data_IF_304107217939
#
_entry.id   IF_304107217939
#
_cell.length_a   1.000
_cell.length_b   1.000
_cell.length_c   1.000
_cell.angle_alpha   90.00
_cell.angle_beta   90.00
_cell.angle_gamma   90.00
#
_symmetry.space_group_name_H-M   'P 1'
#
loop_
_entity.id
_entity.type
_entity.pdbx_description
1 polymer ?
#
# COMPACT_ATOMS: atom_id res chain seq x y z
N UNK A 1 4.60 -15.06 3.34
CA UNK A 1 3.98 -16.35 2.59
C UNK A 1 2.02 -15.47 2.74
N UNK A 2 1.86 -15.38 1.26
CA UNK A 2 0.28 -15.07 1.60
C UNK A 2 -0.69 -16.01 1.01
N UNK A 3 -1.70 -16.33 1.32
CA UNK A 3 -2.68 -17.00 0.99
C UNK A 3 -4.46 -16.42 0.35
N UNK A 4 -5.26 -17.59 -0.41
CA UNK A 4 -6.84 -16.26 -0.63
C UNK A 4 -7.41 -16.27 0.06
N UNK A 5 -7.29 -16.35 1.91
CA UNK A 5 -7.95 -16.06 2.52
C UNK A 5 -7.39 -15.14 3.81
N UNK A 6 -6.26 -14.51 3.38
CA UNK A 6 -5.65 -13.24 3.57
C UNK A 6 -6.83 -11.82 3.50
N UNK A 7 -6.49 -11.32 4.30
CA UNK A 7 -7.88 -10.03 4.41
C UNK A 7 -6.77 -8.92 2.73
N UNK A 8 -7.94 -8.09 2.70
CA UNK A 8 -7.47 -7.03 1.98
C UNK A 8 -6.23 -6.19 2.45
N UNK A 9 -5.49 -6.06 1.01
CA UNK A 9 -4.28 -5.17 1.62
C UNK A 9 -4.41 -3.76 1.37
N UNK A 10 -3.76 -2.78 1.78
CA UNK A 10 -3.10 -1.32 1.53
C UNK A 10 -2.04 -1.46 1.45
N UNK A 11 -1.35 -0.46 0.41
CA UNK A 11 -0.07 -0.24 0.63
C UNK A 11 0.52 1.52 -0.44
N UNK A 12 1.31 1.95 0.65
CA UNK A 12 1.75 3.12 0.21
C UNK A 12 3.02 3.36 0.60
N UNK A 13 3.38 3.45 -0.92
CA UNK A 13 4.69 3.44 -1.17
C UNK A 13 5.65 4.47 -1.84
N UNK A 14 7.03 4.75 -1.88
CA UNK A 14 7.80 5.60 -2.47
C UNK A 14 8.68 5.34 -3.69
N UNK A 15 8.33 5.73 -5.02
CA UNK A 15 9.21 4.89 -6.05
C UNK A 15 10.56 5.00 -6.34
N UNK A 16 11.08 5.90 -5.69
CA UNK A 16 12.44 6.23 -5.53
C UNK A 16 13.08 5.75 -3.82
N UNK A 17 12.51 4.61 -3.35
CA UNK A 17 12.65 4.28 -1.62
C UNK A 17 13.80 3.08 -2.49
N UNK A 18 15.47 3.75 -1.89
CA UNK A 18 16.43 2.89 -1.75
C UNK A 18 16.81 1.95 -0.67
N UNK A 19 16.17 1.90 0.47
CA UNK A 19 16.36 1.15 1.36
C UNK A 19 15.40 -0.05 1.30
N UNK A 20 13.99 -0.09 0.48
CA UNK A 20 13.36 -1.21 0.35
C UNK A 20 12.75 -0.60 -1.22
N UNK A 21 13.31 -1.22 -2.12
CA UNK A 21 12.87 -1.08 -3.57
C UNK A 21 11.12 -1.50 -4.14
N UNK A 22 10.60 -0.55 -4.84
CA UNK A 22 9.27 -0.39 -5.29
C UNK A 22 9.23 -1.45 -6.17
N UNK A 23 10.49 -2.91 -6.23
CA UNK A 23 10.20 -3.74 -7.28
C UNK A 23 9.42 -5.12 -6.18
N UNK A 24 9.38 -4.77 -4.75
CA UNK A 24 8.69 -5.57 -3.75
C UNK A 24 7.50 -5.29 -3.80
N UNK A 25 7.58 -3.71 -4.15
CA UNK A 25 6.15 -3.19 -4.23
C UNK A 25 5.16 -4.45 -5.48
N UNK A 26 5.66 -4.01 -6.52
CA UNK A 26 5.41 -4.99 -7.54
C UNK A 26 4.93 -6.17 -7.63
N UNK A 27 5.73 -7.52 -6.66
CA UNK A 27 6.04 -8.68 -6.27
C UNK A 27 4.73 -8.75 -5.79
N UNK A 28 4.56 -8.11 -4.32
CA UNK A 28 3.55 -8.26 -3.79
C UNK A 28 2.10 -8.01 -4.41
N UNK A 29 1.67 -6.92 -4.99
CA UNK A 29 1.07 -7.28 -5.83
C UNK A 29 0.53 -7.72 -7.21
N UNK A 30 1.50 -8.17 -7.76
CA UNK A 30 1.41 -9.73 -8.32
C UNK A 30 0.94 -10.69 -7.63
N UNK A 31 1.71 -10.84 -6.94
CA UNK A 31 1.24 -12.33 -6.23
C UNK A 31 -0.23 -12.06 -5.48
N UNK A 32 -0.74 -10.68 -4.64
CA UNK A 32 -2.24 -10.65 -4.60
C UNK A 32 -3.35 -10.70 -5.91
N UNK A 33 -2.76 -10.33 -6.57
CA UNK A 33 -3.23 -10.50 -8.11
C UNK A 33 -3.47 -12.14 -8.32
N UNK A 34 -2.42 -12.95 -8.25
CA UNK A 34 -2.92 -14.41 -8.45
C UNK A 34 -3.49 -15.35 -7.70
N UNK A 35 -3.85 -14.75 -6.06
CA UNK A 35 -4.72 -14.90 -5.20
C UNK A 35 -6.10 -14.69 -5.28
N UNK A 36 -6.20 -13.60 -6.16
CA UNK A 36 -7.38 -13.15 -5.89
C UNK A 36 -7.75 -12.14 -4.49
N UNK A 37 -6.42 -11.56 -4.04
CA UNK A 37 -6.74 -11.26 -2.62
C UNK A 37 -6.63 -9.77 -3.18
N UNK A 38 -7.73 -8.99 -2.41
CA UNK A 38 -8.27 -6.94 -2.68
C UNK A 38 -6.93 -6.36 -2.38
N UNK A 39 -6.60 -5.25 -2.91
CA UNK A 39 -5.69 -4.33 -2.64
C UNK A 39 -5.56 -2.79 -3.35
N UNK A 40 -5.19 -1.97 -2.63
CA UNK A 40 -5.21 -0.75 -2.87
C UNK A 40 -3.70 -0.23 -2.85
N UNK A 41 -3.02 0.37 -3.59
CA UNK A 41 -1.80 0.76 -3.77
C UNK A 41 -1.87 2.51 -4.24
N UNK A 42 -1.10 3.32 -3.44
CA UNK A 42 -1.17 4.45 -2.80
C UNK A 42 0.81 4.47 -4.06
N UNK A 43 0.70 4.83 -5.21
CA UNK A 43 2.80 5.04 -5.23
C UNK A 43 2.72 6.41 -5.34
N UNK A 44 3.91 7.01 -4.48
CA UNK A 44 4.47 8.21 -4.43
C UNK A 44 5.67 8.84 -5.11
N UNK A 45 5.41 8.93 -6.75
CA UNK A 45 6.46 9.22 -7.52
C UNK A 45 7.85 10.24 -7.38
N UNK A 46 9.12 9.85 -7.39
CA UNK A 46 10.03 10.62 -6.65
C UNK A 46 10.48 10.41 -5.68
N UNK A 47 9.19 9.51 -4.35
CA UNK A 47 9.64 9.59 -3.07
C UNK A 47 10.31 8.58 -2.50
N UNK A 48 11.03 8.84 -1.71
CA UNK A 48 11.76 7.75 -1.11
C UNK A 48 11.08 7.11 0.21
N UNK A 49 12.34 6.49 0.87
CA UNK A 49 11.67 5.77 2.30
C UNK A 49 10.91 6.45 3.58
N UNK A 50 9.48 6.37 3.79
CA UNK A 50 9.04 6.57 4.87
C UNK A 50 8.25 7.95 4.00
N UNK A 51 8.07 7.88 2.64
CA UNK A 51 7.46 8.96 1.70
C UNK A 51 8.48 10.37 1.97
N UNK A 52 9.47 10.42 1.67
CA UNK A 52 10.71 11.87 2.15
C UNK A 52 10.47 12.10 0.35
N UNK A 53 9.75 13.54 0.33
CA UNK A 53 9.79 13.92 -1.10
C UNK A 53 8.68 13.91 -1.31
N UNK A 54 7.49 13.26 -0.69
CA UNK A 54 6.20 13.45 -1.30
C UNK A 54 5.48 14.64 -1.31
N UNK A 55 4.69 14.57 -2.07
CA UNK A 55 3.54 16.07 -1.71
C UNK A 55 3.15 15.48 0.00
N UNK A 56 3.13 16.65 0.38
CA UNK A 56 2.21 16.14 2.15
C UNK A 56 0.59 16.49 1.89
N UNK A 57 -0.39 16.69 1.15
CA UNK A 57 -1.90 16.84 0.62
C UNK A 57 -1.47 15.22 -0.03
N UNK A 58 -1.21 15.20 -0.77
CA UNK A 58 -1.11 13.52 -1.33
C UNK A 58 -1.09 12.41 0.16
N UNK A 59 -0.06 12.67 0.55
CA UNK A 59 0.37 12.02 1.63
C UNK A 59 -0.72 11.69 2.68
N UNK A 60 -1.38 12.65 2.93
CA UNK A 60 -2.65 13.36 4.01
C UNK A 60 -3.62 12.72 3.50
N UNK A 61 -4.41 12.64 2.44
CA UNK A 61 -5.29 12.13 1.42
C UNK A 61 -5.15 10.51 1.41
N UNK A 62 -3.84 10.06 1.19
CA UNK A 62 -3.77 8.56 1.16
C UNK A 62 -3.86 8.09 2.72
N UNK A 63 -3.36 8.94 3.97
CA UNK A 63 -3.25 8.56 5.29
C UNK A 63 -5.01 8.16 5.87
N UNK A 64 -5.81 9.22 5.19
CA UNK A 64 -7.16 9.44 5.38
C UNK A 64 -8.00 8.28 4.32
N UNK A 65 -7.73 7.55 3.35
CA UNK A 65 -7.86 6.29 2.97
C UNK A 65 -7.50 5.37 3.15
N UNK A 66 -6.13 5.22 4.07
CA UNK A 66 -5.74 4.10 4.88
C UNK A 66 -6.60 3.48 6.11
N UNK A 67 -7.18 4.87 6.80
CA UNK A 67 -7.79 4.95 8.16
C UNK A 67 -9.36 4.76 7.78
N UNK A 68 -9.74 4.82 6.79
CA UNK A 68 -11.34 4.12 6.63
C UNK A 68 -11.29 2.59 5.52
N UNK A 69 -9.58 2.66 4.90
CA UNK A 69 -9.20 1.00 4.62
C UNK A 69 -10.02 0.23 5.82
N UNK A 70 -9.32 0.60 6.82
CA UNK A 70 -8.99 -0.20 8.16
C UNK A 70 -10.42 -0.40 8.69
N UNK A 71 -11.29 0.85 8.53
CA UNK A 71 -12.48 1.28 9.50
C UNK A 71 -13.54 0.03 8.58
N UNK A 72 -13.27 -0.24 6.96
CA UNK A 72 -13.99 -0.69 6.03
C UNK A 72 -13.60 -2.80 6.38
N UNK A 73 -12.98 -2.86 6.97
CA UNK A 73 -12.24 -4.37 6.79
C UNK A 73 -11.94 -4.91 8.22
N UNK A 74 -12.00 -3.93 9.61
CA UNK A 74 -12.02 -4.43 10.30
C UNK A 74 -13.66 -5.19 11.12
N UNK A 75 -13.44 -6.19 11.39
CA UNK A 75 -14.62 -6.63 11.81
C UNK A 75 -14.88 -6.18 13.17
N UNK A 76 -15.94 -5.14 13.31
CA UNK A 76 -16.78 -5.01 14.91
C UNK A 76 -15.57 -4.31 15.78
N UNK A 77 -16.44 -3.31 16.13
CA UNK A 77 -16.19 -2.90 17.76
C UNK A 77 -17.59 -3.79 18.54
#
# INVERSE_FOLDING_TARGET
HLSADDPPVLIMHGTADRTVPYSQTVTLTGRLDELGVGYELFSFEGAGHGLQGADRAAVQAATERAVAFVREHLPGE
#
